data_IF_995574507714
#
_entry.id   IF_995574507714
#
_cell.length_a   1.000
_cell.length_b   1.000
_cell.length_c   1.000
_cell.angle_alpha   90.00
_cell.angle_beta   90.00
_cell.angle_gamma   90.00
#
_symmetry.space_group_name_H-M   'P 1'
#
loop_
_entity.id
_entity.type
_entity.pdbx_description
1 polymer ?
#
# COMPACT_ATOMS: atom_id res chain seq x y z
N UNK A 1 -13.94 12.36 16.78
CA UNK A 1 -12.67 11.32 17.18
C UNK A 1 -11.96 11.44 15.88
N UNK A 2 -10.50 11.30 16.55
CA UNK A 2 -9.15 10.98 15.98
C UNK A 2 -9.18 9.65 15.61
N UNK A 3 -9.24 9.49 14.41
CA UNK A 3 -9.10 7.53 14.11
C UNK A 3 -7.51 8.13 13.50
N UNK A 4 -5.78 7.02 14.37
CA UNK A 4 -5.20 6.98 14.22
C UNK A 4 -4.55 5.73 13.21
N UNK A 5 -4.14 6.28 12.15
CA UNK A 5 -3.64 5.19 11.14
C UNK A 5 -2.46 5.24 11.51
N UNK A 6 -1.85 3.28 11.15
CA UNK A 6 -0.72 3.20 11.43
C UNK A 6 0.26 2.82 10.30
N UNK A 7 1.28 3.09 9.92
CA UNK A 7 2.18 3.05 8.65
C UNK A 7 1.85 1.32 8.38
N UNK A 8 2.25 1.00 6.88
CA UNK A 8 2.38 -0.14 6.24
C UNK A 8 3.00 -0.86 7.31
N UNK A 9 2.90 -2.39 7.32
CA UNK A 9 3.62 -3.13 8.09
C UNK A 9 5.25 -3.53 7.24
N UNK A 10 4.95 -3.52 5.37
CA UNK A 10 5.96 -3.59 4.95
C UNK A 10 6.00 -2.21 4.55
N UNK A 11 6.89 -1.08 4.94
CA UNK A 11 7.20 0.02 4.18
C UNK A 11 8.33 0.76 3.50
N UNK A 12 9.46 -0.54 3.62
CA UNK A 12 10.59 -0.41 2.69
C UNK A 12 11.16 -2.16 2.26
N UNK A 13 11.93 -1.72 1.65
CA UNK A 13 12.82 -2.99 0.82
C UNK A 13 13.29 -4.10 1.77
N UNK A 14 13.70 -3.52 3.35
CA UNK A 14 14.23 -4.40 4.08
C UNK A 14 13.24 -4.81 4.87
N UNK A 15 12.03 -4.24 5.09
CA UNK A 15 10.70 -4.93 5.41
C UNK A 15 10.49 -6.14 4.94
N UNK A 16 10.47 -5.84 3.53
CA UNK A 16 10.05 -7.14 2.60
C UNK A 16 10.89 -8.34 2.78
N UNK A 17 11.82 -7.75 2.95
CA UNK A 17 12.92 -9.40 3.13
C UNK A 17 13.10 -9.66 3.76
N UNK A 18 12.54 -8.87 5.16
CA UNK A 18 12.60 -9.61 6.75
C UNK A 18 11.25 -10.53 6.83
N UNK A 19 10.29 -9.66 6.12
CA UNK A 19 9.35 -10.79 6.36
C UNK A 19 8.41 -11.84 5.71
N UNK A 20 8.63 -12.95 5.94
CA UNK A 20 8.42 -14.36 4.93
C UNK A 20 6.99 -14.35 4.50
N UNK A 21 6.15 -14.00 5.50
CA UNK A 21 4.39 -14.03 5.12
C UNK A 21 4.42 -13.00 3.74
N UNK A 22 4.45 -11.90 3.75
CA UNK A 22 4.58 -10.93 2.69
C UNK A 22 5.28 -11.50 1.49
N UNK A 23 4.38 -11.55 0.42
CA UNK A 23 4.68 -12.01 -1.11
C UNK A 23 5.01 -10.63 -2.02
N UNK A 24 5.71 -10.88 -3.04
CA UNK A 24 5.93 -9.36 -3.60
C UNK A 24 5.35 -9.51 -5.05
N UNK A 25 4.60 -8.87 -6.03
CA UNK A 25 4.71 -8.93 -7.45
C UNK A 25 5.48 -8.27 -7.85
N UNK A 26 6.31 -8.58 -9.39
CA UNK A 26 7.13 -7.87 -10.14
C UNK A 26 6.78 -8.31 -11.76
N UNK A 27 6.61 -7.26 -12.69
CA UNK A 27 6.92 -7.16 -13.93
C UNK A 27 7.74 -8.09 -14.51
N UNK A 28 7.60 -9.29 -15.15
CA UNK A 28 8.89 -9.91 -15.59
C UNK A 28 9.52 -8.82 -16.74
N UNK A 29 10.84 -8.89 -17.22
CA UNK A 29 11.25 -7.91 -17.66
C UNK A 29 11.20 -6.64 -17.73
N UNK A 30 10.67 -6.21 -16.49
CA UNK A 30 11.02 -4.96 -16.45
C UNK A 30 11.86 -4.54 -15.58
N UNK A 31 12.40 -3.26 -16.03
CA UNK A 31 13.52 -2.30 -15.05
C UNK A 31 13.50 -2.78 -13.53
N UNK A 32 12.48 -2.92 -13.15
CA UNK A 32 12.83 -3.52 -11.57
C UNK A 32 12.91 -4.70 -11.38
N UNK A 33 12.32 -5.81 -11.96
CA UNK A 33 12.97 -7.31 -12.00
C UNK A 33 14.73 -7.11 -12.55
N UNK A 34 15.38 -6.71 -13.45
CA UNK A 34 16.73 -6.37 -14.22
C UNK A 34 17.65 -5.67 -13.12
N UNK A 35 16.92 -4.49 -11.99
CA UNK A 35 17.34 -3.72 -11.14
C UNK A 35 17.78 -4.82 -9.90
N UNK A 36 16.33 -5.90 -9.58
CA UNK A 36 16.62 -7.06 -8.43
C UNK A 36 17.65 -8.37 -9.05
N UNK A 37 17.82 -8.43 -10.22
CA UNK A 37 18.68 -9.39 -10.76
C UNK A 37 20.04 -8.90 -10.43
N UNK A 38 20.25 -7.55 -10.59
CA UNK A 38 22.11 -7.21 -10.86
C UNK A 38 22.14 -6.26 -9.58
N UNK A 39 21.54 -6.73 -8.63
CA UNK A 39 21.70 -5.73 -7.01
C UNK A 39 22.83 -6.08 -6.41
N UNK A 40 23.74 -5.52 -5.71
CA UNK A 40 25.13 -5.89 -5.13
C UNK A 40 23.98 -5.77 -3.36
N UNK A 41 22.93 -5.41 -3.38
CA UNK A 41 22.19 -5.43 -2.08
C UNK A 41 21.87 -6.50 -1.68
N UNK A 42 22.34 -7.33 -0.14
CA UNK A 42 21.85 -8.50 -0.06
C UNK A 42 20.46 -8.85 0.14
N UNK A 43 19.88 -7.70 0.94
CA UNK A 43 18.41 -7.66 1.15
C UNK A 43 17.20 -7.96 -0.13
N UNK A 44 17.87 -7.13 -1.18
CA UNK A 44 17.40 -7.17 -2.69
C UNK A 44 17.52 -8.74 -3.21
N UNK A 45 18.42 -9.10 -3.10
CA UNK A 45 18.46 -10.54 -3.26
C UNK A 45 17.87 -11.47 -2.27
N UNK A 46 17.32 -11.44 -1.52
CA UNK A 46 16.27 -12.31 -0.53
C UNK A 46 15.37 -12.26 -1.56
N UNK A 47 15.34 -10.89 -1.90
CA UNK A 47 13.33 -10.60 -2.07
C UNK A 47 13.10 -11.32 -3.92
N UNK A 48 14.76 -11.07 -4.17
CA UNK A 48 14.81 -11.69 -5.82
C UNK A 48 14.29 -13.22 -5.92
N UNK A 49 14.94 -13.87 -4.88
CA UNK A 49 14.98 -15.00 -4.32
C UNK A 49 13.57 -15.60 -3.86
N UNK A 50 12.93 -14.79 -3.06
CA UNK A 50 11.53 -15.22 -2.83
C UNK A 50 10.80 -15.04 -4.14
N UNK A 51 10.70 -13.65 -4.72
CA UNK A 51 9.98 -13.86 -5.61
C UNK A 51 9.79 -14.91 -6.99
N UNK A 52 11.43 -15.38 -7.22
CA UNK A 52 11.61 -16.94 -7.81
C UNK A 52 10.97 -17.96 -7.49
N UNK A 53 10.94 -18.44 -6.20
CA UNK A 53 10.24 -18.98 -5.44
C UNK A 53 8.78 -19.29 -5.58
N UNK A 54 7.89 -18.07 -5.48
CA UNK A 54 7.11 -17.78 -5.00
C UNK A 54 5.79 -18.25 -6.77
N UNK A 55 6.58 -19.40 -7.51
CA UNK A 55 6.16 -19.80 -8.91
C UNK A 55 5.68 -18.65 -9.39
N UNK A 56 4.25 -18.98 -10.95
CA UNK A 56 3.76 -18.21 -11.77
C UNK A 56 2.77 -17.28 -10.93
N UNK A 57 2.36 -17.17 -9.42
CA UNK A 57 1.79 -16.61 -8.87
C UNK A 57 2.95 -14.74 -8.74
N UNK A 58 3.88 -14.62 -8.41
CA UNK A 58 4.44 -13.54 -7.94
C UNK A 58 5.32 -12.89 -9.40
N UNK A 59 5.26 -13.66 -10.41
CA UNK A 59 5.87 -13.07 -11.49
C UNK A 59 4.88 -12.94 -12.49
N UNK A 60 3.89 -11.62 -13.09
CA UNK A 60 3.37 -11.24 -13.97
C UNK A 60 3.96 -10.42 -14.80
N UNK A 61 3.32 -10.14 -15.97
CA UNK A 61 2.81 -9.55 -17.65
C UNK A 61 2.31 -8.59 -17.35
N UNK A 62 1.76 -8.10 -17.12
CA UNK A 62 0.21 -7.03 -16.83
C UNK A 62 0.65 -6.63 -15.63
N UNK A 63 -0.05 -4.79 -15.43
CA UNK A 63 -0.08 -4.42 -14.67
C UNK A 63 -1.31 -4.71 -13.58
N UNK A 64 -2.09 -4.69 -14.05
CA UNK A 64 -3.78 -5.54 -13.30
C UNK A 64 -3.65 -6.50 -12.59
N UNK A 65 -2.49 -7.59 -13.11
CA UNK A 65 -2.39 -8.76 -12.31
C UNK A 65 -1.47 -8.94 -11.71
N UNK A 66 -0.53 -7.92 -11.20
CA UNK A 66 0.44 -7.11 -10.13
C UNK A 66 -0.21 -6.89 -9.27
N UNK A 67 -1.68 -5.74 -9.40
CA UNK A 67 -2.27 -5.07 -8.48
C UNK A 67 -3.29 -5.90 -7.89
N UNK A 68 -3.90 -6.67 -8.42
CA UNK A 68 -4.89 -7.39 -8.16
C UNK A 68 -4.73 -8.06 -6.84
N UNK A 69 -4.02 -8.90 -6.77
CA UNK A 69 -3.39 -10.16 -5.71
C UNK A 69 -3.25 -8.96 -4.30
N UNK A 70 -2.77 -7.68 -4.58
CA UNK A 70 -2.71 -6.58 -3.37
C UNK A 70 -3.96 -6.28 -3.04
N UNK A 71 -5.30 -5.66 -3.73
CA UNK A 71 -6.57 -6.06 -3.62
C UNK A 71 -7.32 -6.73 -2.93
N UNK A 72 -6.71 -7.84 -3.21
CA UNK A 72 -7.51 -9.25 -3.20
C UNK A 72 -7.43 -10.23 -1.98
N UNK A 73 -6.17 -9.86 -1.55
CA UNK A 73 -5.27 -11.00 -0.58
C UNK A 73 -4.68 -10.19 0.22
N UNK A 74 -4.93 -10.40 1.58
CA UNK A 74 -3.57 -9.94 2.71
C UNK A 74 -2.34 -10.75 2.24
N UNK A 75 -1.28 -9.58 2.95
CA UNK A 75 -0.11 -9.66 2.78
C UNK A 75 0.82 -9.85 1.06
N UNK A 76 0.16 -9.07 0.58
CA UNK A 76 0.79 -9.04 -1.16
C UNK A 76 1.35 -7.91 -0.92
N UNK A 77 2.30 -7.56 -1.93
CA UNK A 77 3.03 -6.13 -2.24
C UNK A 77 2.91 -6.07 -3.79
N UNK A 78 3.44 -5.15 -4.65
CA UNK A 78 3.77 -4.93 -5.89
C UNK A 78 4.88 -3.82 -5.97
N UNK A 79 5.81 -3.97 -6.85
CA UNK A 79 7.28 -3.36 -6.91
C UNK A 79 6.74 -2.88 -7.78
N UNK A 80 6.28 -1.80 -8.00
CA UNK A 80 5.70 -0.87 -9.55
C UNK A 80 6.77 0.79 -9.64
N UNK A 81 6.55 1.25 -10.86
CA UNK A 81 7.43 2.47 -11.24
C UNK A 81 6.16 3.43 -10.41
N UNK A 82 6.80 4.71 -9.84
CA UNK A 82 5.66 5.04 -9.13
C UNK A 82 4.49 6.10 -9.61
N UNK A 83 5.05 6.21 -11.08
CA UNK A 83 3.65 7.01 -11.84
C UNK A 83 2.38 6.35 -11.92
N UNK A 84 2.86 4.96 -12.15
CA UNK A 84 1.80 3.82 -11.88
C UNK A 84 1.84 3.33 -10.93
N UNK A 85 1.67 3.15 -9.90
CA UNK A 85 1.37 3.41 -8.32
C UNK A 85 0.18 4.12 -7.78
N UNK A 86 0.62 5.39 -8.19
CA UNK A 86 -0.10 6.96 -8.31
C UNK A 86 -1.65 6.54 -8.88
N UNK A 87 -1.73 5.76 -10.17
CA UNK A 87 -2.58 5.85 -11.28
C UNK A 87 -3.40 4.71 -10.57
N UNK A 88 -3.24 3.83 -10.07
CA UNK A 88 -3.79 2.87 -9.36
C UNK A 88 -4.23 3.29 -7.82
N UNK A 89 -3.53 3.77 -7.19
CA UNK A 89 -4.04 4.45 -6.12
C UNK A 89 -5.26 5.24 -6.48
N UNK A 90 -4.98 6.04 -7.29
CA UNK A 90 -6.01 7.42 -7.52
C UNK A 90 -7.40 6.50 -7.65
N UNK A 91 -7.47 5.49 -8.46
CA UNK A 91 -8.55 4.40 -9.25
C UNK A 91 -8.95 4.13 -7.95
N UNK A 92 -8.01 3.45 -7.16
CA UNK A 92 -8.91 1.97 -6.10
C UNK A 92 -9.30 3.21 -5.23
N UNK A 93 -8.67 4.31 -4.81
CA UNK A 93 -8.71 4.57 -3.76
C UNK A 93 -9.87 5.84 -3.75
N UNK A 94 -10.30 6.04 -4.65
CA UNK A 94 -11.36 6.88 -5.43
C UNK A 94 -13.04 6.75 -4.83
N UNK A 95 -13.20 5.45 -3.93
CA UNK A 95 -14.25 4.80 -3.60
C UNK A 95 -14.11 4.35 -2.23
N UNK A 96 -12.79 3.63 -2.05
CA UNK A 96 -12.53 3.05 -0.88
C UNK A 96 -11.36 3.07 -0.77
N UNK A 97 -10.05 3.51 0.52
CA UNK A 97 -9.25 3.38 0.69
C UNK A 97 -7.99 2.17 0.65
N UNK A 98 -8.19 1.24 0.13
CA UNK A 98 -7.97 -0.26 -0.28
C UNK A 98 -6.29 0.16 -0.68
N UNK A 99 -5.84 0.89 -1.60
CA UNK A 99 -4.08 0.60 -1.60
C UNK A 99 -3.26 2.15 -0.38
N UNK A 100 -2.11 1.41 -0.34
CA UNK A 100 -1.46 2.05 0.18
C UNK A 100 -0.21 2.11 -0.40
N UNK A 101 0.88 3.25 -0.54
CA UNK A 101 2.03 3.15 -0.74
C UNK A 101 3.16 3.04 0.11
N UNK A 102 4.14 2.13 -0.21
CA UNK A 102 5.05 2.11 0.68
C UNK A 102 6.04 3.89 1.19
N UNK A 103 6.85 4.02 2.20
CA UNK A 103 7.86 4.98 2.10
C UNK A 103 8.87 5.31 1.19
N UNK A 104 9.56 4.14 1.11
CA UNK A 104 11.05 3.92 0.49
C UNK A 104 10.46 3.66 -1.09
N UNK A 105 11.69 4.29 -2.19
CA UNK A 105 11.79 4.57 -3.45
C UNK A 105 13.30 4.34 -3.68
N UNK A 106 13.54 3.58 -4.44
CA UNK A 106 15.06 2.80 -4.76
C UNK A 106 15.38 3.55 -6.21
N UNK A 107 14.82 3.72 -6.76
CA UNK A 107 15.30 4.06 -8.09
C UNK A 107 14.55 5.31 -8.72
N UNK A 108 15.35 5.98 -9.20
CA UNK A 108 15.04 7.25 -10.01
C UNK A 108 15.47 7.37 -11.44
N UNK A 109 14.65 6.14 -12.05
CA UNK A 109 14.69 6.36 -13.53
C UNK A 109 13.55 7.12 -14.12
N UNK A 110 14.46 8.28 -15.13
CA UNK A 110 13.79 8.91 -16.20
C UNK A 110 13.21 8.08 -17.24
N UNK A 111 11.92 8.70 -17.93
CA UNK A 111 11.27 7.99 -18.81
C UNK A 111 11.74 9.07 -20.41
N UNK A 112 12.40 8.13 -21.00
CA UNK A 112 12.61 8.64 -22.07
C UNK A 112 11.46 8.04 -23.59
N UNK A 113 11.63 8.95 -24.59
CA UNK A 113 11.62 8.43 -26.01
C UNK A 113 12.95 8.01 -26.79
N UNK A 114 12.66 6.65 -26.94
CA UNK A 114 13.29 5.82 -27.72
C UNK A 114 13.72 5.87 -29.14
N UNK A 115 14.72 5.85 -29.89
CA UNK A 115 14.61 6.74 -31.21
C UNK A 115 15.63 5.39 -31.40
N UNK A 116 15.09 5.07 -33.13
CA UNK A 116 16.33 4.06 -33.59
C UNK A 116 17.48 4.64 -33.75
N UNK A 117 18.66 4.31 -33.39
CA UNK A 117 19.95 4.81 -33.46
C UNK A 117 20.69 5.92 -34.97
N UNK A 118 19.79 4.86 -35.82
CA UNK A 118 19.86 5.53 -37.52
C UNK A 118 18.76 6.55 -37.88
N UNK A 119 17.93 7.04 -36.61
CA UNK A 119 16.59 7.58 -37.02
C UNK A 119 17.34 9.54 -37.74
N UNK A 120 16.99 9.76 -38.39
CA UNK A 120 17.30 11.43 -39.13
C UNK A 120 16.75 12.09 -38.07
N UNK A 121 15.78 11.94 -37.54
CA UNK A 121 15.13 12.90 -36.74
C UNK A 121 15.44 13.64 -34.68
N UNK A 122 16.45 12.21 -34.44
CA UNK A 122 17.15 12.36 -33.63
C UNK A 122 17.16 13.43 -32.85
N UNK A 123 18.05 14.32 -33.36
CA UNK A 123 17.72 15.72 -33.01
C UNK A 123 17.07 16.74 -33.14
N UNK A 124 15.86 16.84 -33.68
CA UNK A 124 14.95 17.21 -33.84
C UNK A 124 13.60 16.74 -32.66
N UNK A 125 13.64 15.46 -32.57
CA UNK A 125 13.36 15.15 -31.35
C UNK A 125 13.36 15.39 -29.95
N UNK A 126 15.25 15.30 -29.66
CA UNK A 126 15.65 15.76 -28.51
C UNK A 126 15.20 17.24 -28.42
N UNK A 127 15.41 18.40 -29.58
CA UNK A 127 14.92 19.22 -29.26
C UNK A 127 13.37 19.97 -29.15
N UNK A 128 12.66 19.03 -29.29
CA UNK A 128 11.42 19.10 -29.04
C UNK A 128 11.14 18.49 -27.37
N UNK A 129 11.80 17.64 -27.28
CA UNK A 129 11.86 17.22 -25.94
C UNK A 129 12.10 18.48 -24.55
N UNK A 130 12.99 18.72 -24.94
CA UNK A 130 13.45 19.64 -24.48
C UNK A 130 12.99 21.00 -23.97
N UNK A 131 12.13 21.58 -25.62
CA UNK A 131 11.08 22.95 -25.39
C UNK A 131 10.05 22.58 -24.64
N UNK A 132 9.63 21.26 -24.79
CA UNK A 132 8.42 20.64 -23.79
C UNK A 132 8.46 20.70 -22.33
N UNK A 133 9.74 20.56 -22.02
CA UNK A 133 9.96 20.44 -20.68
C UNK A 133 10.17 21.97 -20.06
N UNK A 134 10.95 23.04 -21.09
CA UNK A 134 11.38 23.98 -20.83
C UNK A 134 10.23 25.24 -20.49
N UNK A 135 8.98 24.55 -21.37
CA UNK A 135 7.44 25.49 -21.27
C UNK A 135 7.09 24.79 -20.36
N UNK A 136 7.23 24.08 -19.75
CA UNK A 136 6.39 23.27 -18.25
C UNK A 136 5.56 22.56 -18.94
N UNK A 137 5.10 22.13 -19.88
CA UNK A 137 4.23 21.04 -20.38
C UNK A 137 3.97 19.70 -20.11
N UNK A 138 5.31 19.21 -19.35
CA UNK A 138 5.46 17.98 -18.93
C UNK A 138 4.72 18.34 -17.06
N UNK A 139 4.67 19.10 -16.97
CA UNK A 139 3.63 19.69 -15.18
C UNK A 139 2.23 19.82 -15.76
N UNK A 140 2.37 19.94 -16.62
CA UNK A 140 0.19 20.60 -16.90
C UNK A 140 -0.71 19.46 -16.61
N UNK A 141 -0.24 18.33 -16.44
CA UNK A 141 -1.26 17.79 -16.13
C UNK A 141 -1.57 17.69 -14.52
N UNK A 142 -3.12 17.82 -14.75
CA UNK A 142 -3.84 17.97 -13.24
C UNK A 142 -3.42 17.39 -12.55
N UNK A 143 -2.66 17.68 -11.16
CA UNK A 143 -2.15 17.56 -10.41
C UNK A 143 -3.89 16.42 -9.56
N UNK A 144 -3.46 15.05 -9.43
CA UNK A 144 -4.72 13.89 -9.00
C UNK A 144 -5.34 14.70 -7.66
N UNK A 145 -6.60 14.04 -7.51
CA UNK A 145 -6.56 14.82 -5.77
C UNK A 145 -5.92 13.53 -4.71
N UNK A 146 -5.93 13.95 -3.81
CA UNK A 146 -4.64 12.97 -2.91
C UNK A 146 -5.95 12.37 -1.77
N UNK A 147 -6.88 11.90 -2.49
CA UNK A 147 -7.95 10.82 -1.56
C UNK A 147 -7.16 9.64 -1.34
N UNK A 148 -7.61 9.88 0.24
CA UNK A 148 -6.71 8.74 0.89
C UNK A 148 -5.51 9.15 1.24
N UNK A 149 -4.93 9.85 0.56
CA UNK A 149 -3.21 9.97 1.22
C UNK A 149 -2.82 10.18 2.83
N UNK A 150 -2.12 8.86 3.38
CA UNK A 150 -1.84 9.29 4.87
C UNK A 150 -0.32 10.07 4.41
N UNK A 151 -0.23 11.24 5.79
CA UNK A 151 0.96 11.63 5.62
C UNK A 151 1.82 10.90 7.46
N UNK A 152 2.40 10.10 7.17
CA UNK A 152 2.95 9.90 8.48
C UNK A 152 3.89 10.95 9.30
N UNK A 153 3.25 11.28 10.71
CA UNK A 153 4.74 11.65 11.57
C UNK A 153 5.78 10.68 11.53
N UNK A 154 7.08 11.34 12.32
CA UNK A 154 8.03 10.77 12.48
C UNK A 154 8.12 9.28 13.54
N UNK A 155 6.88 9.13 13.75
CA UNK A 155 6.46 8.24 14.73
C UNK A 155 5.24 7.09 14.23
N UNK A 156 5.58 7.49 12.69
CA UNK A 156 4.88 6.42 11.74
C UNK A 156 3.37 6.46 11.98
N UNK A 157 2.65 7.67 12.33
CA UNK A 157 1.29 7.76 12.67
C UNK A 157 1.03 8.59 11.98
N UNK A 158 -0.58 8.64 11.08
CA UNK A 158 -1.36 9.80 10.27
C UNK A 158 -2.43 9.71 10.87
N UNK A 159 -2.62 10.66 12.03
CA UNK A 159 -3.67 11.20 12.03
C UNK A 159 -4.86 12.00 11.43
N UNK A 160 -6.23 11.43 10.95
CA UNK A 160 -6.82 12.20 10.30
C UNK A 160 -8.12 12.59 11.04
N UNK A 161 -8.58 13.41 11.24
CA UNK A 161 -9.98 14.13 11.90
C UNK A 161 -11.06 13.92 11.30
N UNK A 162 -11.37 12.70 11.49
CA UNK A 162 -13.25 12.21 10.91
C UNK A 162 -14.14 12.45 11.89
N UNK A 163 -14.99 13.71 11.18
CA UNK A 163 -17.07 13.86 12.11
C UNK A 163 -17.33 12.15 11.43
N UNK A 164 -16.71 11.51 12.36
CA UNK A 164 -17.42 10.03 12.42
C UNK A 164 -18.55 10.50 13.37
N UNK A 165 -20.06 10.45 12.99
CA UNK A 165 -20.95 9.69 13.84
C UNK A 165 -20.69 8.57 14.41
N UNK A 166 -21.39 8.77 15.55
CA UNK A 166 -20.39 7.45 16.36
C UNK A 166 -21.68 5.99 16.05
N UNK A 167 -20.70 4.99 15.34
CA UNK A 167 -21.50 3.83 15.14
C UNK A 167 -21.85 2.67 16.43
N UNK A 168 -22.52 1.95 16.65
CA UNK A 168 -23.12 1.43 17.63
C UNK A 168 -22.57 -0.17 17.63
N UNK A 169 -21.85 -0.53 16.74
CA UNK A 169 -20.79 -1.71 16.86
C UNK A 169 -19.45 -1.41 17.88
N UNK A 170 -18.95 -0.32 17.89
CA UNK A 170 -18.26 0.20 18.55
C UNK A 170 -18.50 0.08 20.26
N UNK A 171 -19.93 -0.10 20.11
CA UNK A 171 -19.84 -0.26 21.55
C UNK A 171 -20.60 -1.74 21.88
N UNK A 172 -20.38 -2.57 21.45
CA UNK A 172 -20.43 -3.94 21.66
C UNK A 172 -20.19 -4.25 23.03
N UNK A 173 -19.08 -3.84 22.93
CA UNK A 173 -18.11 -5.00 24.10
C UNK A 173 -18.44 -4.48 25.41
N UNK A 174 -18.74 -2.95 25.82
CA UNK A 174 -19.21 -2.04 26.71
C UNK A 174 -20.80 -2.60 26.87
N UNK A 175 -22.06 -3.09 26.27
CA UNK A 175 -23.06 -3.23 26.10
C UNK A 175 -22.73 -5.00 26.70
N UNK A 176 -22.06 -5.83 25.70
CA UNK A 176 -21.78 -7.01 26.43
C UNK A 176 -21.21 -7.54 27.86
N UNK A 177 -20.33 -6.38 28.35
CA UNK A 177 -19.59 -6.19 29.93
C UNK A 177 -21.28 -5.82 30.64
N UNK A 178 -22.14 -5.04 30.31
CA UNK A 178 -22.97 -4.79 31.01
C UNK A 178 -23.92 -5.56 31.08
N UNK A 179 -24.47 -6.48 29.97
CA UNK A 179 -25.29 -7.19 29.99
C UNK A 179 -24.71 -8.43 30.62
N UNK A 180 -23.79 -8.68 30.79
CA UNK A 180 -23.00 -9.81 31.79
C UNK A 180 -23.10 -9.73 33.33
N UNK A 181 -22.62 -8.63 33.59
CA UNK A 181 -23.10 -8.04 34.77
C UNK A 181 -24.27 -8.17 35.61
N UNK A 182 -25.24 -7.67 34.82
CA UNK A 182 -26.59 -7.98 34.93
C UNK A 182 -27.05 -9.10 35.34
N UNK A 183 -26.49 -9.78 34.17
CA UNK A 183 -26.91 -10.74 34.73
C UNK A 183 -26.65 -12.08 35.87
N UNK A 184 -25.22 -11.53 36.29
CA UNK A 184 -24.52 -12.07 37.24
C UNK A 184 -25.41 -11.93 38.65
N UNK A 185 -25.83 -10.50 38.50
CA UNK A 185 -26.29 -9.68 39.74
C UNK A 185 -27.67 -10.28 40.03
N UNK A 186 -28.25 -10.70 39.14
CA UNK A 186 -29.45 -11.16 38.79
C UNK A 186 -29.49 -12.78 39.89
N UNK A 187 -28.21 -13.72 39.15
CA UNK A 187 -27.79 -14.37 39.52
C UNK A 187 -27.79 -14.36 41.12
N UNK A 188 -26.84 -13.85 41.54
CA UNK A 188 -26.71 -13.13 43.15
C UNK A 188 -27.87 -13.30 43.83
N UNK A 189 -28.83 -11.89 43.46
CA UNK A 189 -30.39 -12.10 43.74
C UNK A 189 -31.13 -13.36 44.30
N UNK A 190 -31.29 -13.79 43.25
CA UNK A 190 -31.87 -15.50 43.02
C UNK A 190 -31.04 -16.03 43.90
N UNK A 191 -29.91 -16.33 44.16
CA UNK A 191 -29.11 -16.94 45.54
C UNK A 191 -29.87 -16.94 46.65
N UNK A 192 -29.78 -15.34 46.75
CA UNK A 192 -29.59 -14.93 48.27
C UNK A 192 -31.10 -14.78 48.77
N UNK A 193 -32.09 -15.14 47.76
CA UNK A 193 -33.74 -14.92 48.13
C UNK A 193 -33.90 -16.53 48.10
N UNK A 194 -33.42 -17.41 47.55
CA UNK A 194 -33.90 -18.83 47.47
C UNK A 194 -33.30 -20.03 48.79
N UNK A 195 -31.90 -19.23 48.72
CA UNK A 195 -31.12 -19.77 49.56
C UNK A 195 -30.10 -18.99 50.62
N UNK A 196 -31.20 -18.75 51.49
CA UNK A 196 -30.97 -17.87 52.48
C UNK A 196 -30.18 -18.92 53.33
N UNK A 197 -29.16 -18.82 53.53
CA UNK A 197 -27.50 -19.74 54.35
C UNK A 197 -28.09 -18.94 55.64
N UNK A 198 -28.58 -19.64 56.57
CA UNK A 198 -28.63 -19.75 57.94
C UNK A 198 -27.38 -20.21 58.39
#
# INVERSE_FOLDING_TARGET
>A
MSVRYQKPVVNSFHDLAAIPSYQATILTGSIQDMDLLETNLEYMKVIYEKIKKCSSDCRKFTFPEMVNPVVQKDNYVSIIPWRVGNSYLDKYNAKKCQLAMAYERTSWKPMFFAVPKSSPYIEEINREAMWFIDVGLNGYNKTPKKLCQLNYNSNGVSSKTFSSRMILEQFYLPFLILFGGYLLAFIQFCREKLYPIR
#
